data_IF_641795385288
#
_entry.id   IF_641795385288
#
_cell.length_a   1.000
_cell.length_b   1.000
_cell.length_c   1.000
_cell.angle_alpha   90.00
_cell.angle_beta   90.00
_cell.angle_gamma   90.00
#
_symmetry.space_group_name_H-M   'P 1'
#
loop_
_entity.id
_entity.type
_entity.pdbx_description
1 polymer ?
#
# COMPACT_ATOMS: atom_id res chain seq x y z
N UNK A 1 24.34 -32.64 -6.03
CA UNK A 1 22.89 -32.07 -5.47
C UNK A 1 23.03 -31.24 -4.42
N UNK A 2 23.27 -30.92 -3.57
CA UNK A 2 23.72 -29.47 -2.65
C UNK A 2 23.58 -28.32 -3.13
N UNK A 3 24.38 -27.90 -4.10
CA UNK A 3 24.39 -26.90 -4.96
C UNK A 3 22.75 -26.45 -5.90
N UNK A 4 22.03 -27.08 -5.90
CA UNK A 4 20.64 -26.72 -6.56
C UNK A 4 19.78 -26.59 -5.59
N UNK A 5 19.68 -27.02 -4.62
CA UNK A 5 19.06 -26.65 -3.20
C UNK A 5 18.96 -25.03 -2.75
N UNK A 6 19.95 -24.90 -2.98
CA UNK A 6 20.53 -23.38 -2.74
C UNK A 6 20.24 -22.00 -3.17
N UNK A 7 20.17 -22.47 -5.00
CA UNK A 7 19.31 -21.36 -5.79
C UNK A 7 18.03 -21.69 -5.75
N UNK A 8 17.76 -22.69 -5.58
CA UNK A 8 16.51 -22.74 -5.47
C UNK A 8 15.53 -21.98 -4.79
N UNK A 9 16.11 -21.93 -2.72
CA UNK A 9 16.02 -21.43 -2.07
C UNK A 9 15.89 -19.90 -2.11
N UNK A 10 17.28 -19.19 -2.87
CA UNK A 10 17.22 -18.06 -2.89
C UNK A 10 16.56 -17.17 -4.06
N UNK A 11 15.83 -17.62 -4.83
CA UNK A 11 15.48 -17.18 -6.08
C UNK A 11 13.54 -17.30 -5.72
N UNK A 12 13.32 -18.18 -4.49
CA UNK A 12 11.96 -18.43 -4.30
C UNK A 12 11.99 -17.35 -2.97
N UNK A 13 12.92 -16.78 -2.34
CA UNK A 13 13.11 -15.34 -1.36
C UNK A 13 12.80 -14.13 -2.54
N UNK A 14 14.00 -14.01 -3.12
CA UNK A 14 13.50 -13.15 -3.95
C UNK A 14 12.42 -12.45 -4.64
N UNK A 15 11.90 -13.59 -5.39
CA UNK A 15 10.63 -13.65 -5.67
C UNK A 15 9.37 -13.21 -4.58
N UNK A 16 9.58 -13.67 -3.55
CA UNK A 16 8.57 -13.43 -2.52
C UNK A 16 8.61 -11.68 -2.11
N UNK A 17 9.98 -11.58 -1.76
CA UNK A 17 10.50 -9.88 -1.86
C UNK A 17 9.95 -9.00 -3.16
N UNK A 18 10.00 -9.14 -3.89
CA UNK A 18 9.44 -9.06 -5.37
C UNK A 18 7.93 -8.73 -5.05
N UNK A 19 7.48 -10.04 -4.96
CA UNK A 19 5.67 -9.99 -4.74
C UNK A 19 5.50 -9.00 -3.37
N UNK A 20 5.86 -8.90 -2.28
CA UNK A 20 5.56 -8.21 -1.18
C UNK A 20 5.73 -6.84 -1.84
N UNK A 21 6.81 -5.73 -1.96
CA UNK A 21 7.00 -5.24 -2.61
C UNK A 21 6.18 -4.57 -3.33
N UNK A 22 5.12 -5.20 -4.37
CA UNK A 22 4.50 -5.27 -5.58
C UNK A 22 3.18 -4.69 -4.71
N UNK A 23 2.97 -5.44 -4.12
CA UNK A 23 1.63 -5.30 -3.00
C UNK A 23 2.00 -4.34 -2.13
N UNK A 24 2.54 -4.04 -1.24
CA UNK A 24 3.16 -2.71 -0.76
C UNK A 24 2.61 -1.28 -2.22
N UNK A 25 3.04 -1.54 -3.25
CA UNK A 25 3.28 -0.67 -3.98
C UNK A 25 1.47 -0.46 -4.53
N UNK A 26 1.18 -1.12 -4.69
CA UNK A 26 -0.73 -1.22 -5.22
C UNK A 26 -1.11 -0.92 -3.92
N UNK A 27 -0.87 -1.49 -2.10
CA UNK A 27 -1.64 -0.43 -1.08
C UNK A 27 -1.74 0.70 -1.23
N UNK A 28 -0.92 1.54 -1.89
CA UNK A 28 -0.48 2.90 -2.23
C UNK A 28 -0.91 3.31 -2.98
N UNK A 29 -0.63 3.25 -4.11
CA UNK A 29 -1.24 3.87 -5.31
C UNK A 29 -2.60 3.48 -6.01
N UNK A 30 -3.13 2.32 -5.14
CA UNK A 30 -4.94 2.43 -5.32
C UNK A 30 -5.64 3.62 -4.68
N UNK A 31 -5.22 4.09 -3.59
CA UNK A 31 -6.31 5.36 -2.80
C UNK A 31 -5.52 6.50 -3.25
N UNK A 32 -4.40 6.79 -3.43
CA UNK A 32 -3.75 7.95 -4.19
C UNK A 32 -4.19 8.10 -5.68
N UNK A 33 -4.03 6.90 -6.55
CA UNK A 33 -4.43 7.07 -7.83
C UNK A 33 -5.96 7.17 -8.11
N UNK A 34 -6.33 7.30 -7.24
CA UNK A 34 -8.29 6.67 -7.31
C UNK A 34 -8.91 7.74 -6.72
N UNK A 35 -8.21 8.60 -6.01
CA UNK A 35 -8.62 10.00 -5.32
C UNK A 35 -8.14 10.59 -6.39
N UNK A 36 -6.92 10.65 -6.84
CA UNK A 36 -6.28 11.89 -8.06
C UNK A 36 -7.08 11.73 -8.96
N UNK A 37 -8.00 10.87 -9.47
CA UNK A 37 -8.55 10.64 -10.72
C UNK A 37 -9.72 10.76 -10.04
N UNK A 38 -10.31 10.79 -9.02
CA UNK A 38 -11.46 10.96 -8.89
C UNK A 38 -12.02 12.89 -8.92
N UNK A 39 -10.60 13.43 -8.03
CA UNK A 39 -10.65 14.67 -8.06
C UNK A 39 -10.32 15.43 -9.77
N UNK A 40 -9.60 14.67 -10.19
CA UNK A 40 -9.44 15.11 -11.78
C UNK A 40 -11.00 15.05 -12.56
N UNK A 41 -11.45 14.13 -12.29
CA UNK A 41 -12.97 13.85 -13.24
C UNK A 41 -13.80 14.48 -12.57
N UNK A 42 -14.46 14.57 -11.15
CA UNK A 42 -14.58 15.91 -10.43
C UNK A 42 -14.80 17.25 -10.67
N UNK A 43 -13.55 17.96 -10.76
CA UNK A 43 -13.24 19.35 -11.56
C UNK A 43 -13.21 19.53 -12.93
N UNK A 44 -13.34 18.51 -13.58
CA UNK A 44 -13.81 18.01 -15.24
C UNK A 44 -15.94 18.49 -15.16
N UNK A 45 -16.02 16.86 -14.39
CA UNK A 45 -17.85 17.28 -14.19
C UNK A 45 -18.34 18.47 -13.98
N UNK A 46 -17.88 19.09 -13.14
CA UNK A 46 -18.12 20.45 -12.24
C UNK A 46 -17.71 21.55 -12.76
N UNK A 47 -16.85 21.25 -13.75
CA UNK A 47 -16.18 23.16 -14.13
C UNK A 47 -15.49 23.67 -12.85
N UNK A 48 -15.12 22.98 -11.66
CA UNK A 48 -14.47 23.37 -10.54
C UNK A 48 -12.64 23.57 -11.08
N UNK A 49 -12.40 24.97 -10.60
CA UNK A 49 -10.84 25.32 -11.35
C UNK A 49 -10.21 23.99 -10.09
N UNK A 50 -9.19 23.55 -10.26
CA UNK A 50 -8.83 22.22 -9.67
C UNK A 50 -8.87 22.03 -8.26
N UNK A 51 -10.06 22.63 -7.81
CA UNK A 51 -10.39 22.49 -5.82
C UNK A 51 -10.41 20.65 -5.48
N UNK A 52 -11.26 20.18 -6.47
CA UNK A 52 -11.61 18.58 -6.02
C UNK A 52 -10.17 17.88 -6.30
N UNK A 53 -9.35 18.12 -7.37
CA UNK A 53 -7.92 17.88 -7.17
C UNK A 53 -7.13 17.89 -6.12
N UNK A 54 -7.31 19.26 -5.56
CA UNK A 54 -6.35 19.21 -4.52
C UNK A 54 -6.98 18.39 -3.12
N UNK A 55 -8.52 18.78 -2.88
CA UNK A 55 -9.09 17.64 -2.31
C UNK A 55 -8.87 16.06 -2.24
N UNK A 56 -8.48 15.74 -3.28
CA UNK A 56 -8.32 14.47 -3.64
C UNK A 56 -7.29 14.04 -3.31
N UNK A 57 -6.14 14.53 -3.16
CA UNK A 57 -5.03 14.59 -3.40
C UNK A 57 -4.55 14.62 -1.51
N UNK A 58 -5.11 15.66 -0.82
CA UNK A 58 -5.08 15.74 1.04
C UNK A 58 -5.98 14.06 1.30
N UNK A 59 -6.72 13.60 0.95
CA UNK A 59 -7.49 12.72 1.02
C UNK A 59 -7.08 11.65 0.85
N UNK A 60 -6.67 11.33 -0.13
CA UNK A 60 -5.44 10.28 -0.23
C UNK A 60 -4.27 9.54 -0.11
N UNK A 61 -3.68 11.15 0.67
CA UNK A 61 -2.20 11.26 1.37
C UNK A 61 -3.13 10.74 2.71
N UNK A 62 -4.41 11.24 3.34
CA UNK A 62 -4.46 10.50 4.36
C UNK A 62 -4.61 9.45 4.96
N UNK A 63 -5.97 8.93 3.66
CA UNK A 63 -6.45 7.67 3.93
C UNK A 63 -5.41 6.90 3.60
N UNK A 64 -4.30 6.33 3.02
CA UNK A 64 -2.88 6.11 3.23
C UNK A 64 -2.37 6.08 4.07
N UNK A 65 -1.70 7.14 4.51
CA UNK A 65 -1.01 7.00 5.80
C UNK A 65 -2.19 6.58 7.02
N UNK A 66 -3.34 6.44 7.24
CA UNK A 66 -3.70 5.81 8.11
C UNK A 66 -3.88 4.68 7.83
N UNK A 67 -3.89 3.96 6.85
CA UNK A 67 -4.03 2.35 6.15
C UNK A 67 -3.00 2.11 6.68
N UNK A 68 -1.15 2.62 6.23
CA UNK A 68 -0.28 2.07 6.15
C UNK A 68 -0.12 2.02 8.10
N UNK A 69 -0.26 3.30 8.81
CA UNK A 69 -0.28 3.62 10.08
C UNK A 69 -0.92 2.04 11.13
N UNK A 70 -2.66 1.99 10.37
CA UNK A 70 -3.39 0.52 11.07
C UNK A 70 -2.76 -0.54 11.03
N UNK A 71 -2.18 -0.87 9.53
CA UNK A 71 -2.14 -1.97 9.41
C UNK A 71 -0.27 -2.54 9.56
N UNK A 72 0.60 -1.37 10.57
CA UNK A 72 1.66 -1.64 11.13
C UNK A 72 1.65 -1.64 12.71
N UNK A 73 0.55 -0.65 13.47
CA UNK A 73 -0.06 -1.17 14.29
C UNK A 73 -0.69 -2.57 14.60
N UNK A 74 -1.64 -2.99 13.40
CA UNK A 74 -2.03 -4.25 13.47
C UNK A 74 -0.74 -4.90 13.79
N UNK A 75 0.20 -5.35 13.45
CA UNK A 75 0.85 -6.27 13.14
C UNK A 75 1.86 -6.10 14.51
N UNK A 76 2.23 -5.17 14.95
CA UNK A 76 2.79 -4.83 16.06
C UNK A 76 1.79 -5.00 17.34
N UNK A 77 0.93 -5.16 17.29
CA UNK A 77 0.03 -5.55 18.52
C UNK A 77 -0.49 -6.73 18.67
N UNK A 78 -0.32 -7.89 17.36
CA UNK A 78 -1.06 -9.17 17.72
C UNK A 78 0.36 -10.32 18.13
N UNK A 79 1.59 -9.67 17.84
CA UNK A 79 3.08 -10.11 18.73
C UNK A 79 2.93 -10.13 20.36
N UNK A 80 2.08 -9.27 21.16
CA UNK A 80 1.51 -9.54 22.44
C UNK A 80 0.77 -10.08 23.11
N UNK A 81 0.05 -11.49 21.78
CA UNK A 81 -0.74 -12.25 22.69
C UNK A 81 -0.63 -13.73 22.22
N UNK A 82 0.85 -13.60 22.10
CA UNK A 82 1.36 -15.43 21.81
C UNK A 82 2.32 -15.61 23.03
N UNK A 83 2.10 -14.99 24.23
CA UNK A 83 3.29 -15.08 25.35
C UNK A 83 2.60 -15.50 26.72
N UNK A 84 1.16 -15.76 26.63
CA UNK A 84 0.08 -16.09 27.73
C UNK A 84 -0.33 -17.00 27.75
N UNK A 85 -0.14 -18.22 26.68
CA UNK A 85 -0.49 -19.96 27.24
C UNK A 85 0.64 -20.60 27.04
#
# INVERSE_FOLDING_TARGET
>A
MQKEKKSRGDNIKTLYAISFAWQLGFLVAIPIGGFLLLGLWGDAVFGTHPFLLFAGIVVGLGTTAYEVYHSLFLMVKDKNKHDQY
#
